data_IF_929560820375
#
_entry.id   IF_929560820375
#
_cell.length_a   1.000
_cell.length_b   1.000
_cell.length_c   1.000
_cell.angle_alpha   90.00
_cell.angle_beta   90.00
_cell.angle_gamma   90.00
#
_symmetry.space_group_name_H-M   'P 1'
#
loop_
_entity.id
_entity.type
_entity.pdbx_description
1 polymer ?
#
# COMPACT_ATOMS: atom_id res chain seq x y z
N UNK A 1 24.12 -15.03 5.85
CA UNK A 1 22.89 -15.43 5.38
C UNK A 1 21.99 -13.90 5.03
N UNK A 2 21.55 -13.91 3.65
CA UNK A 2 21.04 -12.76 2.75
C UNK A 2 19.59 -13.54 2.86
N UNK A 3 18.98 -12.94 3.88
CA UNK A 3 17.50 -12.85 3.80
C UNK A 3 16.81 -12.02 2.45
N UNK A 4 16.60 -12.77 1.71
CA UNK A 4 15.53 -12.21 0.93
C UNK A 4 14.36 -11.93 1.15
N UNK A 5 14.49 -10.72 1.90
CA UNK A 5 13.40 -9.61 2.07
C UNK A 5 12.73 -9.53 1.06
N UNK A 6 11.66 -10.46 0.12
CA UNK A 6 10.40 -10.29 -0.40
C UNK A 6 9.62 -9.59 0.57
N UNK A 7 9.49 -8.52 -0.12
CA UNK A 7 8.10 -7.73 0.39
C UNK A 7 7.20 -8.06 0.28
N UNK A 8 6.08 -8.15 1.31
CA UNK A 8 5.27 -8.74 1.24
C UNK A 8 4.04 -8.12 1.26
N UNK A 9 2.73 -8.54 1.40
CA UNK A 9 1.40 -7.90 1.17
C UNK A 9 1.24 -6.91 2.55
N UNK A 10 1.72 -7.79 3.63
CA UNK A 10 1.30 -6.34 4.42
C UNK A 10 2.62 -5.55 5.12
N UNK A 11 4.18 -5.89 4.32
CA UNK A 11 4.49 -4.80 3.98
C UNK A 11 3.97 -3.30 3.52
N UNK A 12 4.01 -4.06 2.10
CA UNK A 12 3.27 -2.53 1.13
C UNK A 12 2.04 -2.50 1.76
N UNK A 13 1.76 -3.03 2.40
CA UNK A 13 0.22 -2.11 2.65
C UNK A 13 0.50 -1.01 4.22
N UNK A 14 1.79 -1.75 5.37
CA UNK A 14 1.80 -0.63 6.06
C UNK A 14 2.59 0.47 5.33
N UNK A 15 3.10 0.29 4.35
CA UNK A 15 4.25 2.02 3.59
C UNK A 15 2.92 2.43 3.52
N UNK A 16 1.71 1.78 2.51
CA UNK A 16 1.11 2.49 1.50
C UNK A 16 0.03 3.46 2.61
N UNK A 17 -0.10 2.96 4.09
CA UNK A 17 -0.68 3.51 5.33
C UNK A 17 0.04 4.63 6.06
N UNK A 18 1.41 4.50 5.88
CA UNK A 18 2.02 5.88 6.37
C UNK A 18 2.28 6.91 5.46
N UNK A 19 2.34 6.27 3.98
CA UNK A 19 2.31 7.56 3.25
C UNK A 19 1.21 8.09 2.80
N UNK A 20 -0.31 7.27 3.38
CA UNK A 20 -1.61 8.00 3.20
C UNK A 20 -1.57 8.76 4.32
N UNK A 21 -1.27 8.70 5.72
CA UNK A 21 -1.25 9.01 6.71
C UNK A 21 -0.48 10.54 6.59
N UNK A 22 1.09 10.28 6.09
CA UNK A 22 1.66 11.67 6.03
C UNK A 22 1.59 12.48 5.22
N UNK A 23 0.14 12.21 4.08
CA UNK A 23 0.17 12.53 2.87
C UNK A 23 -1.66 13.30 3.14
N UNK A 24 -1.74 12.78 4.34
CA UNK A 24 -3.44 13.03 4.57
C UNK A 24 -4.89 12.60 3.48
N UNK A 25 -4.25 11.66 2.95
CA UNK A 25 -5.09 10.61 2.32
C UNK A 25 -6.33 10.33 3.08
N UNK A 26 -7.48 10.68 2.73
CA UNK A 26 -8.84 10.37 3.02
C UNK A 26 -9.80 9.54 2.37
N UNK A 27 -9.34 9.58 0.82
CA UNK A 27 -10.18 9.57 -0.05
C UNK A 27 -10.14 7.93 -0.87
N UNK A 28 -11.07 6.78 -1.06
CA UNK A 28 -10.41 6.09 -1.77
C UNK A 28 -9.65 6.04 -3.35
N UNK A 29 -10.26 7.61 -4.30
CA UNK A 29 -9.39 7.78 -5.13
C UNK A 29 -7.57 7.83 -4.68
N UNK A 30 -7.58 8.82 -3.70
CA UNK A 30 -5.90 8.99 -3.05
C UNK A 30 -5.29 7.97 -2.41
N UNK A 31 -6.57 6.87 -1.85
CA UNK A 31 -5.89 5.27 -1.69
C UNK A 31 -5.29 5.00 -2.95
N UNK A 32 -6.09 5.30 -3.90
CA UNK A 32 -5.90 4.25 -5.35
C UNK A 32 -4.52 4.67 -6.01
N UNK A 33 -4.35 5.71 -5.28
CA UNK A 33 -3.12 6.60 -5.82
C UNK A 33 -1.86 6.24 -5.32
N UNK A 34 -1.79 6.34 -4.27
CA UNK A 34 -0.94 6.29 -3.06
C UNK A 34 -0.39 4.82 -3.68
N UNK A 35 -1.02 3.66 -3.76
CA UNK A 35 -0.95 2.41 -3.73
C UNK A 35 -0.30 2.12 -4.99
N UNK A 36 -0.82 2.84 -6.08
CA UNK A 36 0.10 2.42 -7.39
C UNK A 36 1.72 3.52 -7.27
N UNK A 37 1.68 4.32 -6.43
CA UNK A 37 2.71 5.19 -6.46
C UNK A 37 3.82 3.61 -5.51
N UNK A 38 3.18 2.55 -4.38
CA UNK A 38 3.90 1.99 -3.90
C UNK A 38 4.60 1.13 -4.65
N UNK A 39 3.45 0.20 -5.03
CA UNK A 39 4.08 -0.68 -6.54
C UNK A 39 4.70 -0.84 -7.05
N UNK A 40 5.15 1.12 -8.28
CA UNK A 40 5.40 1.40 -8.99
C UNK A 40 7.00 1.64 -8.36
N UNK A 41 7.31 1.91 -7.22
CA UNK A 41 8.83 2.00 -6.56
C UNK A 41 9.16 0.89 -6.38
N UNK A 42 8.21 0.07 -5.65
CA UNK A 42 9.03 -1.01 -5.48
C UNK A 42 9.15 -1.80 -6.97
N UNK A 43 8.62 -1.88 -7.68
CA UNK A 43 9.17 -2.48 -8.96
C UNK A 43 10.34 -2.06 -9.52
N UNK A 44 10.67 -0.41 -9.23
CA UNK A 44 11.93 -0.33 -9.90
C UNK A 44 13.26 -0.63 -9.29
N UNK A 45 12.38 -0.85 -7.61
CA UNK A 45 13.72 -1.69 -6.90
C UNK A 45 14.09 -3.08 -7.53
N UNK A 46 13.03 -3.20 -7.67
CA UNK A 46 13.00 -4.80 -8.54
C UNK A 46 13.03 -6.20 -7.26
N UNK A 47 12.38 -5.36 -7.01
CA UNK A 47 11.48 -6.36 -5.29
C UNK A 47 10.13 -6.98 -5.42
N UNK A 48 9.56 -7.11 -6.72
CA UNK A 48 8.63 -7.50 -7.36
C UNK A 48 9.16 -8.17 -8.44
N UNK A 49 9.04 -8.87 -8.48
CA UNK A 49 9.48 -9.68 -9.90
C UNK A 49 9.53 -10.25 -11.14
N UNK A 50 7.78 -10.12 -10.98
CA UNK A 50 6.62 -10.09 -12.36
C UNK A 50 5.65 -9.10 -12.36
N UNK A 51 5.18 -8.71 -13.72
CA UNK A 51 4.04 -7.93 -13.50
C UNK A 51 2.63 -8.42 -12.78
N UNK A 52 2.24 -9.32 -13.28
CA UNK A 52 1.18 -10.09 -13.03
C UNK A 52 1.11 -10.07 -11.33
N UNK A 53 2.12 -10.42 -10.36
CA UNK A 53 2.21 -9.91 -9.02
C UNK A 53 1.99 -8.34 -8.57
N UNK A 54 2.97 -7.88 -9.29
CA UNK A 54 2.61 -6.15 -8.67
C UNK A 54 0.99 -5.92 -9.47
N UNK A 55 0.24 -6.21 -10.05
CA UNK A 55 -0.79 -6.11 -10.60
C UNK A 55 -1.73 -6.43 -9.70
N UNK A 56 -1.63 -8.16 -8.68
CA UNK A 56 -2.30 -8.45 -8.19
C UNK A 56 -2.01 -7.98 -6.47
N UNK A 57 -0.88 -7.89 -6.01
CA UNK A 57 -0.59 -6.98 -4.97
C UNK A 57 -1.40 -5.58 -5.10
N UNK A 58 -1.32 -5.22 -5.88
CA UNK A 58 -2.06 -3.47 -6.00
C UNK A 58 -3.48 -3.90 -5.63
N UNK A 59 -4.21 -5.05 -6.78
CA UNK A 59 -6.22 -5.11 -6.54
C UNK A 59 -6.04 -5.49 -4.98
N UNK A 60 -4.94 -6.32 -4.38
CA UNK A 60 -5.40 -6.44 -3.15
C UNK A 60 -5.24 -5.39 -2.07
N UNK A 61 -3.78 -4.55 -2.18
CA UNK A 61 -3.98 -3.62 -1.40
C UNK A 61 -5.44 -2.23 -1.57
N UNK A 62 -5.77 -2.21 -2.89
CA UNK A 62 -6.89 -1.19 -3.09
C UNK A 62 -8.19 -2.15 -2.83
N UNK A 63 -8.50 -3.07 -2.42
CA UNK A 63 -9.64 -3.69 -1.92
C UNK A 63 -9.31 -3.91 -0.13
N UNK A 64 -7.99 -3.42 0.18
CA UNK A 64 -8.12 -2.99 1.89
C UNK A 64 -7.83 -1.77 2.04
N UNK A 65 -8.90 -0.91 0.97
CA UNK A 65 -9.42 0.58 1.22
C UNK A 65 -10.55 0.27 2.29
N UNK A 66 -11.31 -0.03 2.53
CA UNK A 66 -12.23 -0.33 3.51
C UNK A 66 -11.50 -0.62 5.22
N UNK A 67 -10.20 -1.39 5.13
CA UNK A 67 -9.74 -1.07 6.39
C UNK A 67 -9.04 0.33 6.85
N UNK A 68 -7.99 0.34 5.70
CA UNK A 68 -7.59 1.70 5.91
C UNK A 68 -8.78 3.12 6.63
N UNK A 69 -9.39 2.72 5.84
CA UNK A 69 -11.00 3.88 6.08
C UNK A 69 -11.43 3.81 7.60
N UNK A 70 -11.60 2.81 7.91
CA UNK A 70 -11.86 2.30 9.08
C UNK A 70 -10.58 2.32 10.29
N UNK A 71 -9.32 2.76 10.24
CA UNK A 71 -8.45 3.29 10.81
C UNK A 71 -8.85 4.92 11.06
N UNK A 72 -9.08 5.55 9.54
CA UNK A 72 -9.03 7.13 9.60
C UNK A 72 -10.64 7.63 10.68
N UNK A 73 -11.73 6.52 10.28
CA UNK A 73 -12.60 7.02 10.77
C UNK A 73 -12.57 6.69 12.77
N UNK A 74 -11.61 5.65 13.31
CA UNK A 74 -11.23 5.32 14.38
C UNK A 74 -10.30 6.14 15.17
N UNK A 75 -9.61 7.48 14.46
CA UNK A 75 -8.67 7.96 14.63
C UNK A 75 -9.01 9.50 15.10
N UNK A 76 -10.55 9.96 14.81
CA UNK A 76 -11.21 11.35 14.88
C UNK A 76 -11.23 11.31 16.40
N UNK A 77 -10.69 11.56 17.02
CA UNK A 77 -11.62 11.79 18.81
C UNK A 77 -12.44 12.88 18.22
N UNK A 78 -13.59 13.13 19.18
CA UNK A 78 -14.38 13.85 18.98
C UNK A 78 -14.23 15.40 19.51
#
# INVERSE_FOLDING_TARGET
MVEFLGYTLEDLYNEAVELARAQGVTTREGWSDMVEQVIEDRREFQEVHDDDDADEMREALQNRWPDYAATLSSEKPF
#
